data_IF_727680849444
#
_entry.id   IF_727680849444
#
_cell.length_a   1.000
_cell.length_b   1.000
_cell.length_c   1.000
_cell.angle_alpha   90.00
_cell.angle_beta   90.00
_cell.angle_gamma   90.00
#
_symmetry.space_group_name_H-M   'P 1'
#
loop_
_entity.id
_entity.type
_entity.pdbx_description
1 polymer ?
#
# COMPACT_ATOMS: atom_id res chain seq x y z
N UNK A 1 18.02 -23.22 6.21
CA UNK A 1 18.46 -22.24 6.71
C UNK A 1 17.09 -21.77 6.84
N UNK A 2 16.90 -20.87 8.13
CA UNK A 2 15.50 -19.79 8.18
C UNK A 2 15.86 -18.18 8.53
N UNK A 3 15.27 -17.78 7.48
CA UNK A 3 15.79 -16.32 6.84
C UNK A 3 14.17 -15.30 8.37
N UNK A 4 15.22 -14.47 8.28
CA UNK A 4 14.64 -13.52 9.21
C UNK A 4 14.39 -12.37 8.99
N UNK A 5 13.49 -11.40 8.87
CA UNK A 5 13.02 -10.07 8.15
C UNK A 5 12.17 -9.65 8.90
N UNK A 6 12.29 -8.20 9.81
CA UNK A 6 11.17 -7.25 10.30
C UNK A 6 10.60 -6.22 8.89
N UNK A 7 9.87 -6.36 8.35
CA UNK A 7 9.34 -5.39 7.61
C UNK A 7 8.60 -4.33 8.47
N UNK A 8 8.82 -3.48 8.41
CA UNK A 8 8.38 -2.43 9.02
C UNK A 8 6.61 -2.21 8.76
N UNK A 9 5.68 -2.68 9.68
CA UNK A 9 4.38 -2.39 9.23
C UNK A 9 3.37 -0.90 9.93
N UNK A 10 4.11 0.13 9.35
CA UNK A 10 3.28 1.64 9.52
C UNK A 10 3.01 2.25 8.92
N UNK A 11 2.07 2.91 9.21
CA UNK A 11 1.12 4.16 8.38
C UNK A 11 2.62 5.51 8.45
N UNK A 12 3.39 5.67 9.11
CA UNK A 12 4.27 7.06 8.87
C UNK A 12 4.44 7.43 7.46
N UNK A 13 4.25 8.19 7.37
CA UNK A 13 4.31 9.28 5.76
C UNK A 13 6.05 9.32 5.53
N UNK A 14 5.94 8.53 4.89
CA UNK A 14 7.65 8.51 3.74
C UNK A 14 7.84 9.96 2.97
N UNK A 15 7.89 10.64 3.49
CA UNK A 15 8.47 12.14 2.27
C UNK A 15 9.33 11.69 1.65
N UNK A 16 9.72 10.96 0.20
CA UNK A 16 10.44 10.96 -0.19
C UNK A 16 11.51 11.89 -0.54
N UNK A 17 12.73 12.30 0.16
CA UNK A 17 13.58 12.95 -0.70
C UNK A 17 14.22 13.10 -1.31
N UNK A 18 14.13 14.37 -2.11
CA UNK A 18 14.50 14.76 -3.71
C UNK A 18 15.50 16.30 -3.51
N UNK A 19 16.63 15.59 -4.08
CA UNK A 19 17.18 16.56 -4.75
C UNK A 19 17.78 16.85 -5.79
N UNK A 20 18.29 17.69 -6.82
CA UNK A 20 17.83 17.62 -7.98
C UNK A 20 18.33 16.41 -8.80
N UNK A 21 19.41 15.61 -8.16
CA UNK A 21 20.26 14.91 -8.63
C UNK A 21 20.14 13.43 -8.11
N UNK A 22 18.74 13.57 -6.83
CA UNK A 22 19.04 12.43 -6.20
C UNK A 22 17.67 12.12 -5.61
N UNK A 23 17.01 11.13 -5.92
CA UNK A 23 15.84 10.24 -5.32
C UNK A 23 15.85 8.79 -4.87
N UNK A 24 15.33 8.98 -3.50
CA UNK A 24 15.10 8.30 -2.98
C UNK A 24 13.89 6.97 -3.72
N UNK A 25 14.14 5.64 -3.66
CA UNK A 25 13.19 4.45 -4.52
C UNK A 25 13.07 3.53 -2.44
N UNK A 26 12.24 2.61 -3.42
CA UNK A 26 11.59 1.42 -2.41
C UNK A 26 11.14 1.89 -1.30
N UNK A 27 11.32 1.11 -0.11
CA UNK A 27 11.41 1.31 1.52
C UNK A 27 11.28 3.04 1.75
N UNK A 28 12.18 3.17 2.00
CA UNK A 28 12.60 4.97 1.78
C UNK A 28 12.16 5.99 1.40
N UNK A 29 12.00 5.38 -0.18
CA UNK A 29 11.35 6.33 -1.20
C UNK A 29 9.57 6.42 -0.72
N UNK A 30 9.10 5.71 -0.23
CA UNK A 30 7.38 5.48 0.63
C UNK A 30 7.13 4.20 -0.38
N UNK A 31 7.47 3.81 -0.88
CA UNK A 31 6.85 2.88 -2.30
C UNK A 31 6.35 1.11 -1.64
N UNK A 32 7.18 1.00 -0.32
CA UNK A 32 6.31 -0.36 0.48
C UNK A 32 5.28 -0.35 0.93
N UNK A 33 4.31 -0.76 0.45
CA UNK A 33 2.54 -0.73 1.17
C UNK A 33 2.62 -1.18 2.28
N UNK A 34 2.41 -0.02 3.51
CA UNK A 34 2.62 -0.63 5.04
C UNK A 34 1.96 -1.50 6.25
N UNK A 35 0.89 -2.16 5.16
CA UNK A 35 -0.19 -3.08 5.50
C UNK A 35 0.28 -4.62 5.01
N UNK A 36 0.89 -4.47 4.13
CA UNK A 36 1.18 -5.84 3.51
C UNK A 36 3.02 -5.88 2.80
N UNK A 37 3.21 -4.98 3.16
CA UNK A 37 5.16 -5.25 2.60
C UNK A 37 4.67 -5.57 1.17
N UNK A 38 3.83 -4.81 0.31
CA UNK A 38 4.19 -5.15 -1.05
C UNK A 38 5.21 -4.11 -1.75
N UNK A 39 6.01 -4.44 -2.44
CA UNK A 39 7.06 -3.22 -2.81
C UNK A 39 7.68 -3.79 -4.11
N UNK A 40 8.11 -4.77 -4.46
CA UNK A 40 8.76 -5.32 -5.97
C UNK A 40 7.99 -4.54 -7.09
N UNK A 41 6.98 -4.81 -7.44
CA UNK A 41 6.20 -4.26 -8.66
C UNK A 41 6.07 -2.72 -8.60
N UNK A 42 6.09 -2.74 -7.57
CA UNK A 42 5.84 -0.87 -7.24
C UNK A 42 7.39 -0.32 -7.87
N UNK A 43 8.01 -0.53 -7.14
CA UNK A 43 9.53 0.20 -7.01
C UNK A 43 9.70 -0.51 -9.05
N UNK A 44 9.51 -1.47 -9.87
CA UNK A 44 9.74 -1.32 -10.58
C UNK A 44 8.45 -0.18 -12.24
N UNK A 45 7.47 -0.18 -11.45
CA UNK A 45 6.63 1.33 -12.01
C UNK A 45 6.92 2.34 -11.48
N UNK A 46 7.75 2.83 -10.60
CA UNK A 46 8.32 4.08 -10.34
C UNK A 46 9.68 4.26 -10.73
N UNK A 47 10.06 2.97 -11.35
CA UNK A 47 11.77 3.83 -12.16
C UNK A 47 11.17 3.38 -13.79
N UNK A 48 9.96 2.56 -14.42
CA UNK A 48 9.59 3.08 -15.31
C UNK A 48 9.00 4.62 -15.54
N UNK A 49 8.24 5.19 -15.00
CA UNK A 49 8.69 6.60 -14.62
C UNK A 49 9.52 7.60 -14.69
N UNK A 50 10.94 7.05 -13.79
CA UNK A 50 11.75 7.89 -13.73
C UNK A 50 12.83 7.75 -14.80
N UNK A 51 12.68 6.91 -15.78
CA UNK A 51 13.11 6.70 -16.79
C UNK A 51 12.34 7.88 -18.01
N UNK A 52 10.77 7.96 -18.00
CA UNK A 52 10.64 8.83 -18.78
C UNK A 52 10.52 9.90 -18.73
N UNK A 53 10.70 10.14 -17.00
CA UNK A 53 11.33 11.61 -16.87
C UNK A 53 12.12 12.21 -17.36
N UNK A 54 13.56 11.30 -17.42
CA UNK A 54 14.51 11.54 -17.52
C UNK A 54 14.77 11.50 -19.16
N UNK A 55 13.93 11.06 -19.72
CA UNK A 55 14.08 10.98 -21.26
C UNK A 55 13.05 11.96 -22.00
N UNK A 56 12.34 12.70 -21.42
CA UNK A 56 11.29 13.91 -21.83
C UNK A 56 12.06 15.46 -21.27
N UNK A 57 12.53 14.95 -19.86
CA UNK A 57 12.55 16.70 -19.07
C UNK A 57 14.12 16.79 -18.60
N UNK A 58 14.52 15.68 -18.68
CA UNK A 58 16.10 15.53 -17.97
C UNK A 58 16.49 15.90 -16.72
N UNK A 59 14.88 16.24 -15.74
CA UNK A 59 14.68 16.77 -14.73
C UNK A 59 13.75 15.51 -14.19
N UNK A 60 14.26 15.13 -13.07
CA UNK A 60 13.59 13.93 -11.78
C UNK A 60 11.97 14.84 -11.08
N UNK A 61 10.70 14.22 -11.50
CA UNK A 61 9.76 15.07 -10.74
C UNK A 61 9.19 14.09 -9.79
N UNK A 62 8.80 14.91 -8.33
CA UNK A 62 8.63 14.64 -6.84
C UNK A 62 7.09 12.98 -7.63
N UNK A 63 7.40 12.15 -7.47
CA UNK A 63 5.96 11.28 -8.13
C UNK A 63 5.30 10.92 -6.15
N UNK A 64 4.19 11.48 -6.36
CA UNK A 64 3.18 11.02 -5.13
C UNK A 64 3.26 9.39 -4.67
N UNK A 65 4.08 8.53 -3.38
CA UNK A 65 4.18 7.56 -3.30
C UNK A 65 2.95 6.07 -3.58
N UNK A 66 1.63 6.91 -2.80
CA UNK A 66 0.16 6.03 -2.97
C UNK A 66 -0.82 7.14 -3.18
N UNK A 67 -1.95 6.54 -3.73
CA UNK A 67 -3.09 7.30 -3.62
C UNK A 67 -3.75 7.61 -1.99
N UNK A 68 -4.53 8.63 -1.64
CA UNK A 68 -5.18 8.73 -0.27
C UNK A 68 -5.89 7.35 -0.05
N UNK A 69 -6.81 7.04 -1.22
CA UNK A 69 -7.75 6.04 -0.64
C UNK A 69 -7.29 4.41 -0.30
N UNK A 70 -5.84 4.28 -0.96
CA UNK A 70 -4.89 2.87 -0.75
C UNK A 70 -4.29 3.40 0.70
N UNK A 71 -3.97 4.61 0.97
CA UNK A 71 -3.31 5.01 2.52
C UNK A 71 -4.31 3.99 3.70
N UNK A 72 -5.84 5.23 3.04
CA UNK A 72 -6.64 4.64 3.78
C UNK A 72 -7.15 3.03 4.32
N UNK A 73 -6.94 2.93 2.99
CA UNK A 73 -6.88 0.62 3.31
C UNK A 73 -6.24 0.25 4.04
N UNK A 74 -4.54 0.89 3.76
CA UNK A 74 -3.47 0.50 4.47
C UNK A 74 -3.77 0.33 6.09
N UNK A 75 -4.28 1.87 6.36
CA UNK A 75 -4.49 2.54 7.81
C UNK A 75 -6.18 1.26 8.89
N UNK A 76 -6.31 1.69 7.57
CA UNK A 76 -7.62 0.22 8.53
C UNK A 76 -7.15 -1.06 8.48
N UNK A 77 -6.41 -2.04 7.34
CA UNK A 77 -5.59 -3.14 7.63
C UNK A 77 -4.40 -3.08 8.71
N UNK A 78 -4.07 -2.03 8.77
CA UNK A 78 -2.71 -1.81 9.44
C UNK A 78 -3.29 -2.25 11.41
N UNK A 79 -4.55 -1.07 11.51
CA UNK A 79 -5.42 -0.80 12.90
C UNK A 79 -6.03 -3.16 12.98
N UNK A 80 -6.50 -3.06 12.06
CA UNK A 80 -6.82 -4.68 12.63
C UNK A 80 -5.65 -6.08 12.75
N UNK A 81 -4.51 -5.88 12.26
CA UNK A 81 -3.27 -6.21 12.03
C UNK A 81 -2.31 -6.34 14.00
N UNK A 82 -2.94 -4.61 14.40
CA UNK A 82 -2.17 -4.34 15.67
C UNK A 82 -2.83 -4.80 16.71
N UNK A 83 -4.61 -4.88 16.44
CA UNK A 83 -5.91 -5.19 17.43
C UNK A 83 -6.25 -6.40 17.45
N UNK A 84 -6.36 -6.75 16.58
CA UNK A 84 -7.32 -8.37 16.16
C UNK A 84 -6.31 -8.98 15.04
N UNK A 85 -5.10 -9.80 15.45
CA UNK A 85 -4.01 -10.29 14.26
C UNK A 85 -5.09 -11.53 14.34
N UNK A 86 -6.14 -12.33 14.80
CA UNK A 86 -6.86 -13.41 14.03
C UNK A 86 -7.80 -12.61 13.15
N UNK A 87 -8.32 -11.54 13.26
CA UNK A 87 -9.23 -11.18 12.30
C UNK A 87 -8.40 -10.69 10.77
N UNK A 88 -7.19 -10.28 11.26
CA UNK A 88 -5.82 -9.83 9.91
C UNK A 88 -6.04 -11.32 8.96
N UNK A 89 -5.73 -12.41 9.50
CA UNK A 89 -5.21 -13.81 9.43
C UNK A 89 -6.67 -14.14 8.41
N UNK A 90 -7.48 -13.96 8.93
CA UNK A 90 -9.16 -14.49 7.80
C UNK A 90 -9.00 -13.57 7.14
N UNK A 91 -9.05 -12.43 7.30
CA UNK A 91 -9.10 -11.31 6.23
C UNK A 91 -7.86 -11.35 4.93
N UNK A 92 -6.54 -11.73 5.07
CA UNK A 92 -5.73 -12.29 4.14
C UNK A 92 -6.14 -13.62 3.49
N UNK A 93 -7.07 -14.60 4.24
CA UNK A 93 -7.51 -16.00 3.60
C UNK A 93 -8.52 -15.80 3.05
N UNK A 94 -9.62 -14.81 3.26
CA UNK A 94 -10.82 -14.63 2.35
C UNK A 94 -10.10 -13.83 1.17
N UNK A 95 -9.08 -12.48 1.05
CA UNK A 95 -8.96 -11.98 -0.21
C UNK A 95 -7.86 -12.69 -0.64
N UNK A 96 -7.30 -13.72 -0.40
CA UNK A 96 -6.39 -14.80 -1.62
C UNK A 96 -7.50 -16.06 -1.89
N UNK A 97 -8.14 -16.10 -1.14
CA UNK A 97 -9.65 -17.17 -1.52
C UNK A 97 -10.55 -17.15 -2.49
N UNK A 98 -10.90 -15.69 -2.30
CA UNK A 98 -12.32 -15.27 -2.84
C UNK A 98 -12.11 -14.52 -4.28
N UNK A 99 -10.22 -13.68 -4.59
CA UNK A 99 -10.44 -13.18 -5.83
C UNK A 99 -9.19 -14.18 -6.58
N UNK A 100 -8.57 -13.39 -7.34
CA UNK A 100 -7.88 -13.63 -8.37
C UNK A 100 -6.91 -13.00 -8.21
N UNK A 101 -5.68 -14.19 -8.40
CA UNK A 101 -4.46 -13.02 -8.13
C UNK A 101 -4.10 -12.29 -8.30
N UNK A 102 -4.63 -11.95 -10.06
CA UNK A 102 -4.64 -10.48 -10.59
C UNK A 102 -5.11 -9.61 -10.40
N UNK A 103 -6.21 -9.64 -9.56
CA UNK A 103 -7.30 -8.74 -8.74
C UNK A 103 -6.52 -8.20 -7.78
N UNK A 104 -5.55 -9.54 -6.89
CA UNK A 104 -5.32 -8.71 -5.79
C UNK A 104 -3.63 -8.60 -6.01
N UNK A 105 -2.74 -8.35 -6.87
CA UNK A 105 -2.05 -7.73 -7.42
C UNK A 105 -2.25 -6.48 -7.71
N UNK A 106 -2.90 -6.60 -8.69
CA UNK A 106 -3.50 -4.70 -9.25
C UNK A 106 -3.69 -4.30 -8.13
N UNK A 107 -4.84 -4.97 -7.23
CA UNK A 107 -4.88 -4.13 -5.79
C UNK A 107 -3.63 -3.64 -4.93
N UNK A 108 -2.84 -4.77 -4.80
CA UNK A 108 -1.70 -4.95 -3.88
C UNK A 108 -0.66 -3.46 -4.66
N UNK A 109 -0.43 -3.71 -5.75
CA UNK A 109 -0.03 -2.70 -6.44
C UNK A 109 -0.41 -1.40 -7.15
N UNK A 110 -1.77 -1.05 -6.82
CA UNK A 110 -2.38 -0.10 -6.49
C UNK A 110 -2.77 1.03 -7.60
N UNK A 111 -3.08 -0.67 -8.39
CA UNK A 111 -3.64 -0.12 -9.89
C UNK A 111 -5.01 -0.76 -10.24
N UNK A 112 -5.81 -1.27 -8.90
CA UNK A 112 -7.07 -1.31 -9.00
C UNK A 112 -8.13 -0.53 -9.46
N UNK A 113 -9.24 -0.18 -9.91
CA UNK A 113 -10.02 0.27 -10.15
C UNK A 113 -11.03 0.65 -8.91
N UNK A 114 -11.58 1.42 -8.90
CA UNK A 114 -13.07 1.68 -7.95
C UNK A 114 -13.86 0.59 -8.04
N UNK A 115 -13.95 -0.47 -8.93
CA UNK A 115 -15.00 -1.20 -8.67
C UNK A 115 -14.56 -2.50 -8.86
N UNK A 116 -12.69 -2.66 -9.06
CA UNK A 116 -12.05 -3.55 -8.37
C UNK A 116 -12.13 -3.77 -6.74
N UNK A 117 -11.82 -2.41 -6.13
CA UNK A 117 -11.73 -2.33 -4.89
C UNK A 117 -12.77 -2.71 -4.29
N UNK A 118 -14.01 -2.27 -4.58
CA UNK A 118 -15.48 -2.53 -3.99
C UNK A 118 -15.75 -4.20 -4.01
N UNK A 119 -14.98 -4.90 -5.61
CA UNK A 119 -15.11 -6.63 -5.19
C UNK A 119 -14.31 -6.80 -4.23
N UNK A 120 -13.08 -6.42 -4.20
CA UNK A 120 -12.66 -6.98 -3.25
C UNK A 120 -12.83 -6.71 -1.56
N UNK A 121 -13.20 -5.50 -1.35
CA UNK A 121 -14.41 -5.43 -0.12
C UNK A 121 -15.40 -6.21 -0.11
N UNK A 122 -16.26 -6.56 -0.80
CA UNK A 122 -17.10 -7.18 -0.24
C UNK A 122 -16.87 -9.09 -0.64
N UNK A 123 -15.43 -9.19 -0.90
CA UNK A 123 -15.07 -10.36 -0.57
C UNK A 123 -14.46 -10.70 1.12
N UNK A 124 -14.31 -10.06 1.21
CA UNK A 124 -13.11 -10.13 2.92
C UNK A 124 -14.50 -9.92 3.71
N UNK A 125 -14.18 -10.30 5.33
CA UNK A 125 -15.24 -10.03 6.32
C UNK A 125 -14.61 -8.38 6.59
N UNK A 126 -16.15 -7.34 7.04
CA UNK A 126 -16.74 -5.85 6.82
C UNK A 126 -16.31 -5.45 7.97
N UNK A 127 -17.06 -6.56 9.32
CA UNK A 127 -16.84 -6.27 10.96
C UNK A 127 -15.90 -5.54 11.66
N UNK A 128 -14.69 -6.54 10.76
CA UNK A 128 -13.02 -5.95 11.21
C UNK A 128 -13.03 -4.28 10.88
N UNK A 129 -13.46 -3.93 9.50
CA UNK A 129 -12.79 -2.75 8.43
C UNK A 129 -13.75 -1.74 9.52
N UNK A 130 -15.23 -2.23 9.81
CA UNK A 130 -16.15 -0.96 10.07
C UNK A 130 -15.45 -0.36 11.78
N UNK A 131 -15.20 -1.51 12.51
CA UNK A 131 -14.29 -0.93 14.08
C UNK A 131 -13.14 -0.21 13.34
N UNK A 132 -12.15 -0.98 13.00
CA UNK A 132 -10.58 0.13 12.09
C UNK A 132 -11.68 1.28 11.80
N UNK A 133 -12.23 1.93 10.54
CA UNK A 133 -12.61 2.94 10.43
C UNK A 133 -13.47 4.21 11.53
N UNK A 134 -14.19 3.37 12.38
CA UNK A 134 -14.45 4.58 13.78
C UNK A 134 -12.90 4.70 14.25
N UNK A 135 -12.21 3.58 14.64
CA UNK A 135 -10.93 3.86 15.69
C UNK A 135 -9.95 5.08 14.83
N UNK A 136 -9.87 4.51 13.65
CA UNK A 136 -8.95 5.34 13.25
C UNK A 136 -9.64 6.78 12.07
N UNK A 137 -10.74 7.24 12.60
CA UNK A 137 -11.13 8.56 11.97
C UNK A 137 -10.52 9.61 12.22
N UNK A 138 -10.21 9.90 13.49
CA UNK A 138 -9.20 11.02 13.60
C UNK A 138 -8.00 11.16 12.59
N UNK A 139 -7.49 10.11 12.27
CA UNK A 139 -5.79 10.01 11.47
C UNK A 139 -6.50 9.89 10.37
N UNK A 140 -7.51 9.12 9.80
CA UNK A 140 -8.20 9.32 8.78
C UNK A 140 -8.51 10.65 7.65
N UNK A 141 -8.76 12.01 8.75
CA UNK A 141 -8.80 13.35 8.59
C UNK A 141 -7.85 13.98 8.57
N UNK A 142 -6.18 13.50 8.46
CA UNK A 142 -4.76 13.69 8.02
C UNK A 142 -3.94 13.53 6.89
N UNK A 143 -5.12 12.21 5.94
CA UNK A 143 -4.39 11.73 4.70
C UNK A 143 -5.09 12.22 3.42
#
# INVERSE_FOLDING_TARGET
RKEFGKIPMEDRPYNPWYKPRILNIGTVGGLTKPSTGYTFKRIQKQTDVIIEDLLSEGTLQPHPPSNKRFKAYDLWLLQIIDRHPEDAFNVFNHLLKNNSLDDVFRFLAEESSLNDDLKIMTSVPYAPFLRAIWKTRNRLRKI
#
